data_IF_084744156411
#
_entry.id   IF_084744156411
#
_cell.length_a   1.000
_cell.length_b   1.000
_cell.length_c   1.000
_cell.angle_alpha   90.00
_cell.angle_beta   90.00
_cell.angle_gamma   90.00
#
_symmetry.space_group_name_H-M   'P 1'
#
loop_
_entity.id
_entity.type
_entity.pdbx_description
1 polymer ?
#
# COMPACT_ATOMS: atom_id res chain seq x y z
N UNK A 1 -12.79 -10.29 24.72
CA UNK A 1 -11.73 -10.92 23.55
C UNK A 1 -10.73 -10.64 22.73
N UNK A 2 -9.85 -11.22 22.66
CA UNK A 2 -8.70 -10.66 22.07
C UNK A 2 -8.53 -11.56 20.39
N UNK A 3 -8.13 -10.87 19.04
CA UNK A 3 -7.43 -11.40 18.23
C UNK A 3 -6.26 -12.11 18.55
N UNK A 4 -6.11 -13.25 18.33
CA UNK A 4 -4.66 -14.17 17.84
C UNK A 4 -4.38 -14.67 16.39
N UNK A 5 -3.26 -14.60 16.10
CA UNK A 5 -2.49 -14.65 14.80
C UNK A 5 -1.89 -16.42 15.04
N UNK A 6 -1.88 -17.33 14.89
CA UNK A 6 -0.98 -18.91 14.68
C UNK A 6 0.09 -18.08 13.75
N UNK A 7 1.45 -18.31 13.82
CA UNK A 7 2.73 -17.73 12.75
C UNK A 7 2.61 -19.18 12.65
N UNK A 8 2.42 -20.25 12.52
CA UNK A 8 2.28 -21.64 11.91
C UNK A 8 1.20 -21.74 10.70
N UNK A 9 0.13 -22.09 10.99
CA UNK A 9 -0.88 -21.63 10.16
C UNK A 9 -1.67 -20.38 10.10
N UNK A 10 -1.50 -19.35 10.06
CA UNK A 10 -1.74 -18.03 9.86
C UNK A 10 -3.35 -17.95 10.38
N UNK A 11 -3.87 -19.22 10.62
CA UNK A 11 -5.22 -19.03 11.42
C UNK A 11 -5.44 -17.56 12.34
N UNK A 12 -6.25 -16.85 12.32
CA UNK A 12 -6.93 -15.48 13.02
C UNK A 12 -8.02 -16.15 13.84
N UNK A 13 -8.26 -16.22 15.47
CA UNK A 13 -8.66 -16.51 16.25
C UNK A 13 -9.09 -15.77 17.62
N UNK A 14 -10.33 -15.81 18.03
CA UNK A 14 -10.55 -14.92 19.42
C UNK A 14 -9.98 -16.15 20.80
N UNK A 15 -9.69 -15.37 21.43
CA UNK A 15 -9.55 -15.87 22.83
C UNK A 15 -9.11 -15.34 23.54
N UNK A 16 -8.91 -15.08 25.25
CA UNK A 16 -8.63 -13.92 26.47
C UNK A 16 -6.80 -14.27 26.36
N UNK A 17 -6.56 -15.72 26.43
CA UNK A 17 -5.37 -16.30 26.72
C UNK A 17 -5.18 -17.77 26.37
N UNK A 18 -4.68 -17.91 24.83
CA UNK A 18 -4.63 -18.97 24.21
C UNK A 18 -3.20 -19.87 24.34
N UNK A 19 -3.22 -20.89 24.50
CA UNK A 19 -2.07 -21.54 25.04
C UNK A 19 -1.27 -22.09 23.89
N UNK A 20 -2.49 -22.78 22.67
CA UNK A 20 -1.93 -23.32 21.27
C UNK A 20 -2.81 -22.54 20.37
N UNK A 21 -2.66 -22.98 19.34
CA UNK A 21 -3.36 -22.47 18.34
C UNK A 21 -4.34 -23.54 17.75
N UNK A 22 -5.58 -23.76 17.95
CA UNK A 22 -6.53 -24.41 17.74
C UNK A 22 -6.74 -25.33 16.78
N UNK A 23 -6.03 -25.02 15.35
CA UNK A 23 -5.91 -25.52 14.24
C UNK A 23 -4.59 -26.51 13.75
N UNK A 24 -3.64 -26.29 14.33
CA UNK A 24 -2.78 -26.79 14.25
C UNK A 24 -1.53 -27.28 15.64
N UNK A 25 -2.25 -26.64 16.74
CA UNK A 25 -1.43 -27.17 17.75
C UNK A 25 -0.54 -26.96 18.16
N UNK A 26 0.24 -25.50 17.53
CA UNK A 26 1.40 -24.80 17.54
C UNK A 26 1.38 -23.70 18.69
N UNK A 27 2.29 -23.67 19.11
CA UNK A 27 2.31 -22.58 20.65
C UNK A 27 3.14 -21.21 20.55
N UNK A 28 3.22 -21.40 18.67
CA UNK A 28 3.86 -20.14 17.74
C UNK A 28 2.28 -18.97 17.72
N UNK A 29 2.35 -18.27 18.63
CA UNK A 29 1.15 -17.33 18.28
C UNK A 29 1.69 -16.09 18.52
N UNK A 30 0.60 -14.99 17.85
CA UNK A 30 0.60 -13.63 17.96
C UNK A 30 -0.31 -13.04 18.63
N UNK A 31 -0.44 -11.85 19.42
CA UNK A 31 -1.56 -10.98 19.27
C UNK A 31 -1.85 -10.05 18.62
N UNK A 32 -3.03 -10.29 17.65
CA UNK A 32 -3.24 -9.22 16.06
C UNK A 32 -3.27 -7.81 17.07
N UNK A 33 -2.44 -6.67 16.87
CA UNK A 33 -2.54 -5.51 17.25
C UNK A 33 -3.13 -4.82 15.73
N UNK A 34 -4.28 -4.14 16.78
CA UNK A 34 -5.70 -3.05 15.98
C UNK A 34 -4.56 -2.17 15.06
N UNK A 35 -3.49 -1.54 15.86
CA UNK A 35 -2.72 -0.26 14.86
C UNK A 35 -1.96 -0.98 13.16
N UNK A 36 -2.44 -2.06 12.95
CA UNK A 36 -1.89 -2.07 11.46
C UNK A 36 -3.53 -2.09 10.29
N UNK A 37 -4.53 -1.08 10.76
CA UNK A 37 -5.40 -1.16 9.98
C UNK A 37 -5.04 0.20 10.41
N UNK A 38 -3.99 0.36 8.77
CA UNK A 38 -3.98 1.25 8.45
C UNK A 38 -2.56 1.56 7.21
N UNK A 39 -2.10 0.20 6.41
CA UNK A 39 -2.11 0.42 5.29
C UNK A 39 -3.17 0.76 4.34
N UNK A 40 -3.97 2.01 4.07
CA UNK A 40 -4.43 2.01 3.62
C UNK A 40 -3.32 1.92 2.03
N UNK A 41 -3.64 0.81 1.06
CA UNK A 41 -4.38 1.12 -0.22
C UNK A 41 -4.50 2.65 -0.73
N UNK A 42 -3.91 3.68 -0.15
CA UNK A 42 -3.99 5.22 -0.63
C UNK A 42 -3.71 4.89 -2.07
N UNK A 43 -4.71 4.21 -2.97
CA UNK A 43 -5.17 4.53 -4.27
C UNK A 43 -5.29 6.09 -4.44
N UNK A 44 -4.16 6.51 -3.87
CA UNK A 44 -4.37 8.05 -4.46
C UNK A 44 -5.23 8.38 -6.02
N UNK A 45 -6.19 8.92 -5.82
CA UNK A 45 -6.70 9.36 -7.12
C UNK A 45 -6.30 10.13 -7.49
N UNK A 46 -4.71 9.58 -8.41
CA UNK A 46 -3.96 10.60 -9.23
C UNK A 46 -5.13 11.39 -9.96
N UNK A 47 -5.22 12.83 -9.76
CA UNK A 47 -6.01 13.42 -10.43
C UNK A 47 -5.87 13.07 -12.05
N UNK A 48 -6.60 13.55 -12.82
CA UNK A 48 -6.10 12.92 -14.18
C UNK A 48 -5.19 13.70 -14.48
N UNK A 49 -3.68 13.45 -15.18
CA UNK A 49 -2.44 14.15 -15.54
C UNK A 49 -1.73 13.95 -14.17
N UNK A 50 -1.54 13.85 -13.14
CA UNK A 50 -0.44 14.21 -12.52
C UNK A 50 0.30 13.24 -12.57
N UNK A 51 1.50 13.58 -11.46
CA UNK A 51 3.13 12.75 -11.80
C UNK A 51 2.47 11.30 -11.08
N UNK A 52 2.46 10.23 -11.84
CA UNK A 52 3.13 8.90 -11.30
C UNK A 52 3.56 8.77 -10.31
N UNK A 53 4.79 9.78 -9.80
CA UNK A 53 5.31 8.93 -9.03
C UNK A 53 5.23 10.13 -7.51
N UNK A 54 5.27 11.56 -7.74
CA UNK A 54 4.64 12.37 -6.26
C UNK A 54 3.38 12.86 -6.51
N UNK A 55 2.76 12.66 -7.36
CA UNK A 55 1.03 13.10 -7.15
C UNK A 55 1.34 14.96 -7.44
N UNK A 56 2.44 15.53 -8.41
CA UNK A 56 2.54 16.53 -8.63
C UNK A 56 1.86 17.03 -10.09
N UNK A 57 1.19 18.46 -9.96
CA UNK A 57 0.72 18.72 -10.93
C UNK A 57 1.46 19.30 -12.05
N UNK A 58 2.79 20.26 -11.61
CA UNK A 58 3.50 21.40 -12.49
C UNK A 58 4.60 19.94 -13.64
N UNK A 59 4.59 20.25 -14.64
CA UNK A 59 5.18 20.08 -15.75
C UNK A 59 6.37 20.65 -16.65
N UNK A 60 7.33 20.09 -16.95
CA UNK A 60 7.95 21.16 -18.23
C UNK A 60 7.81 20.21 -19.32
N UNK A 61 7.46 20.84 -20.37
CA UNK A 61 7.14 20.09 -21.74
C UNK A 61 8.52 20.04 -22.51
N UNK A 62 9.29 18.90 -22.94
CA UNK A 62 10.21 18.55 -23.82
C UNK A 62 9.68 18.34 -24.95
N UNK A 63 8.82 19.23 -26.03
CA UNK A 63 8.70 19.10 -27.51
C UNK A 63 9.78 18.19 -28.08
N UNK A 64 10.81 18.24 -28.14
CA UNK A 64 11.90 17.51 -28.87
C UNK A 64 12.01 16.33 -29.08
N UNK A 65 11.92 15.79 -27.22
CA UNK A 65 11.72 14.24 -27.20
C UNK A 65 10.01 13.89 -26.99
N UNK A 66 9.24 14.79 -26.95
CA UNK A 66 7.55 14.39 -26.45
C UNK A 66 7.41 13.89 -25.56
N UNK A 67 7.88 14.12 -24.11
CA UNK A 67 8.40 14.12 -22.53
C UNK A 67 7.83 15.11 -21.61
N UNK A 68 7.10 15.33 -20.77
CA UNK A 68 6.83 15.99 -19.98
C UNK A 68 7.58 15.71 -18.45
N UNK A 69 8.29 16.88 -17.91
CA UNK A 69 8.84 16.39 -16.66
C UNK A 69 8.39 17.06 -15.52
N UNK A 70 7.82 16.57 -14.65
CA UNK A 70 7.73 17.03 -12.96
C UNK A 70 8.42 17.91 -12.70
N UNK A 71 8.10 18.87 -12.35
CA UNK A 71 8.84 19.87 -11.68
C UNK A 71 9.15 19.64 -10.17
N UNK A 72 7.98 19.30 -9.03
CA UNK A 72 8.15 18.56 -8.32
C UNK A 72 9.07 17.75 -7.76
N UNK A 73 9.23 16.53 -8.55
CA UNK A 73 10.36 15.35 -8.31
C UNK A 73 11.37 14.77 -9.40
N UNK A 74 11.42 15.74 -10.57
CA UNK A 74 12.24 15.28 -11.75
C UNK A 74 11.46 14.01 -12.45
N UNK A 75 10.24 13.40 -12.54
CA UNK A 75 9.72 12.50 -12.89
C UNK A 75 9.78 12.46 -14.64
N UNK A 76 10.21 11.58 -15.49
CA UNK A 76 9.81 12.04 -16.86
C UNK A 76 8.57 10.88 -17.29
N UNK A 77 7.74 11.54 -17.85
CA UNK A 77 6.73 10.92 -18.27
C UNK A 77 6.16 11.40 -19.75
N UNK A 78 5.67 10.38 -20.42
CA UNK A 78 5.54 10.71 -22.32
C UNK A 78 4.40 11.71 -22.02
N UNK A 79 3.95 12.46 -23.47
CA UNK A 79 3.57 13.35 -23.93
C UNK A 79 2.43 12.37 -24.68
N UNK A 80 1.33 11.69 -23.64
CA UNK A 80 0.23 10.70 -24.33
C UNK A 80 -0.99 11.72 -25.31
N UNK A 81 -0.92 11.53 -26.49
CA UNK A 81 -1.89 12.09 -27.38
C UNK A 81 -3.48 11.88 -26.57
N UNK A 82 -3.79 13.07 -26.19
CA UNK A 82 -5.29 12.17 -26.13
C UNK A 82 -5.83 11.96 -27.45
N UNK A 83 -6.75 10.51 -27.94
CA UNK A 83 -7.29 10.58 -28.86
C UNK A 83 -8.87 10.12 -28.91
#
# INVERSE_FOLDING_TARGET
>A
MKEWICENCYLVFLSEEPVSCPRCSSKKIRLKRKDEEEEKTQIKELKAGACTNCGGTDFILDWKKREKICKKCGNIMPLVRMH
#
